data_IF_527195710742
#
_entry.id   IF_527195710742
#
_cell.length_a   1.000
_cell.length_b   1.000
_cell.length_c   1.000
_cell.angle_alpha   90.00
_cell.angle_beta   90.00
_cell.angle_gamma   90.00
#
_symmetry.space_group_name_H-M   'P 1'
#
loop_
_entity.id
_entity.type
_entity.pdbx_description
1 polymer ?
#
# COMPACT_ATOMS: atom_id res chain seq x y z
N UNK A 1 -6.14 -19.03 5.34
CA UNK A 1 -6.66 -17.65 5.97
C UNK A 1 -7.03 -16.44 4.71
N UNK A 2 -7.82 -16.04 4.02
CA UNK A 2 -8.58 -15.79 2.75
C UNK A 2 -7.48 -14.41 2.83
N UNK A 3 -7.38 -13.45 4.19
CA UNK A 3 -6.65 -12.27 4.17
C UNK A 3 -5.12 -12.52 3.57
N UNK A 4 -4.40 -13.37 3.80
CA UNK A 4 -3.26 -13.65 3.93
C UNK A 4 -2.75 -13.72 2.27
N UNK A 5 -3.64 -14.34 1.43
CA UNK A 5 -3.44 -14.68 0.28
C UNK A 5 -3.63 -12.80 -0.68
N UNK A 6 -4.36 -12.42 0.42
CA UNK A 6 -4.43 -10.59 -0.15
C UNK A 6 -4.13 -9.66 0.36
N UNK A 7 -3.15 -9.83 1.54
CA UNK A 7 -2.60 -8.61 1.87
C UNK A 7 -2.22 -7.50 0.74
N UNK A 8 -2.09 -6.25 1.33
CA UNK A 8 -1.31 -5.58 0.12
C UNK A 8 -2.23 -5.25 -0.78
N UNK A 9 -3.72 -5.86 -1.09
CA UNK A 9 -4.53 -5.59 -2.22
C UNK A 9 -5.54 -4.93 -1.60
N UNK A 10 -6.58 -4.06 -2.71
CA UNK A 10 -7.34 -3.47 -2.50
C UNK A 10 -9.12 -4.42 -2.55
N UNK A 11 -9.83 -4.48 -1.29
CA UNK A 11 -10.46 -5.54 -1.08
C UNK A 11 -11.92 -5.02 -1.66
N UNK A 12 -12.96 -6.02 -2.41
CA UNK A 12 -14.16 -5.73 -2.46
C UNK A 12 -14.72 -6.77 -1.88
N UNK A 13 -15.24 -6.00 -0.66
CA UNK A 13 -16.16 -6.80 0.72
C UNK A 13 -17.09 -7.67 -0.12
N UNK A 14 -17.79 -7.22 -1.73
CA UNK A 14 -18.83 -8.25 -1.86
C UNK A 14 -18.54 -9.40 -2.73
N UNK A 15 -16.94 -9.13 -2.98
CA UNK A 15 -16.52 -10.51 -3.49
C UNK A 15 -16.22 -11.20 -2.69
N UNK A 16 -15.42 -10.85 -1.54
CA UNK A 16 -15.08 -11.51 -0.30
C UNK A 16 -16.40 -12.42 0.13
N UNK A 17 -17.44 -12.10 0.36
CA UNK A 17 -18.52 -12.05 1.07
C UNK A 17 -19.27 -13.37 0.00
N UNK A 18 -18.80 -12.94 -1.25
CA UNK A 18 -19.37 -14.17 -1.86
C UNK A 18 -18.38 -16.12 -1.78
N UNK A 19 -17.41 -15.17 -2.20
CA UNK A 19 -15.91 -16.33 -1.79
C UNK A 19 -16.63 -16.92 -0.60
N UNK A 20 -16.60 -16.67 0.30
CA UNK A 20 -17.24 -17.10 1.87
C UNK A 20 -18.46 -17.51 2.26
N UNK A 21 -18.82 -17.48 0.94
CA UNK A 21 -20.39 -17.54 1.04
C UNK A 21 -21.21 -16.91 2.57
N UNK A 22 -21.35 -15.26 2.88
CA UNK A 22 -21.50 -14.54 4.26
C UNK A 22 -21.93 -13.77 3.37
N UNK A 23 -23.02 -13.22 3.87
CA UNK A 23 -23.29 -11.72 3.99
C UNK A 23 -22.14 -10.54 3.88
N UNK A 24 -22.75 -9.18 2.97
CA UNK A 24 -21.91 -8.42 2.87
C UNK A 24 -21.93 -8.04 4.27
N UNK A 25 -22.77 -7.82 4.97
CA UNK A 25 -22.55 -7.29 6.39
C UNK A 25 -22.23 -8.07 7.54
N UNK A 26 -21.80 -9.61 7.51
CA UNK A 26 -21.21 -10.31 8.39
C UNK A 26 -19.77 -10.18 7.74
N UNK A 27 -19.35 -10.07 6.61
CA UNK A 27 -18.04 -9.96 5.98
C UNK A 27 -17.46 -8.21 6.72
N UNK A 28 -17.61 -7.43 6.44
CA UNK A 28 -17.84 -6.06 7.33
C UNK A 28 -16.86 -6.40 8.96
N UNK A 29 -18.14 -6.99 9.41
CA UNK A 29 -18.05 -7.16 10.74
C UNK A 29 -17.07 -8.03 11.31
N UNK A 30 -16.84 -9.13 10.56
CA UNK A 30 -15.55 -9.75 10.77
C UNK A 30 -14.21 -9.35 10.31
N UNK A 31 -14.39 -8.21 9.43
CA UNK A 31 -12.77 -7.79 8.93
C UNK A 31 -12.70 -6.73 10.18
N UNK A 32 -13.40 -5.90 10.55
CA UNK A 32 -14.23 -4.91 11.50
C UNK A 32 -13.08 -5.72 12.91
N UNK A 33 -13.77 -6.49 13.11
CA UNK A 33 -12.66 -7.34 14.35
C UNK A 33 -11.80 -7.54 14.17
N UNK A 34 -10.91 -7.89 12.66
CA UNK A 34 -9.62 -8.29 12.75
C UNK A 34 -8.90 -7.10 12.78
N UNK A 35 -9.38 -6.02 12.28
CA UNK A 35 -8.90 -4.60 12.72
C UNK A 35 -8.86 -4.09 13.73
N UNK A 36 -9.68 -4.05 14.83
CA UNK A 36 -9.73 -4.10 16.38
C UNK A 36 -8.88 -5.55 17.19
N UNK A 37 -8.40 -5.95 16.73
CA UNK A 37 -7.78 -7.11 17.36
C UNK A 37 -6.21 -7.11 16.76
N UNK A 38 -6.17 -6.05 16.09
CA UNK A 38 -5.17 -5.93 15.90
C UNK A 38 -4.23 -6.79 14.96
N UNK A 39 -4.57 -7.32 13.81
CA UNK A 39 -4.31 -8.40 13.27
C UNK A 39 -4.86 -8.03 11.83
N UNK A 40 -4.78 -7.14 11.00
CA UNK A 40 -5.12 -6.11 10.00
C UNK A 40 -5.36 -5.00 10.21
N UNK A 41 -4.53 -4.26 8.85
CA UNK A 41 -5.51 -2.62 9.43
C UNK A 41 -5.51 -1.99 7.62
N UNK A 42 -6.42 -1.29 7.74
CA UNK A 42 -7.20 -1.20 6.70
C UNK A 42 -6.62 0.86 6.12
N UNK A 43 -5.76 0.72 4.96
CA UNK A 43 -5.88 2.45 4.44
C UNK A 43 -6.87 2.77 3.25
N UNK A 44 -7.72 3.71 3.26
CA UNK A 44 -8.60 4.63 2.07
C UNK A 44 -7.91 4.78 1.28
N UNK A 45 -8.84 5.19 0.16
CA UNK A 45 -8.67 5.85 -1.15
C UNK A 45 -8.06 7.43 -0.92
N UNK A 46 -7.26 7.94 -0.93
CA UNK A 46 -6.97 9.40 -1.47
C UNK A 46 -7.84 10.02 -2.03
N UNK A 47 -8.68 11.08 -1.44
CA UNK A 47 -9.48 11.97 -1.86
C UNK A 47 -9.27 13.48 -1.90
N UNK A 48 -9.27 14.72 -2.50
CA UNK A 48 -10.03 15.53 -1.30
C UNK A 48 -11.19 15.39 -0.63
N UNK A 49 -12.01 14.82 -1.20
CA UNK A 49 -13.38 14.58 -1.08
C UNK A 49 -13.59 13.53 0.26
N UNK A 50 -14.41 14.16 1.24
CA UNK A 50 -13.98 13.06 2.78
C UNK A 50 -15.04 12.37 2.25
N UNK A 51 -16.37 12.21 2.02
CA UNK A 51 -17.55 11.33 1.34
C UNK A 51 -16.87 10.35 0.34
N UNK A 52 -16.21 11.02 -0.68
CA UNK A 52 -15.40 9.80 -1.78
C UNK A 52 -14.48 8.73 -0.37
N UNK A 53 -13.56 9.22 0.16
CA UNK A 53 -12.62 8.73 1.07
C UNK A 53 -13.80 7.87 1.75
N UNK A 54 -14.70 8.08 2.51
CA UNK A 54 -15.18 7.22 3.05
C UNK A 54 -15.94 5.95 2.54
N UNK A 55 -16.50 5.93 1.32
CA UNK A 55 -17.00 5.25 0.25
C UNK A 55 -16.01 4.77 0.03
N UNK A 56 -15.11 4.82 -0.06
CA UNK A 56 -13.68 3.97 -0.78
C UNK A 56 -13.78 2.24 -0.07
N UNK A 57 -13.33 1.60 -1.21
CA UNK A 57 -12.99 -0.04 -0.70
C UNK A 57 -11.47 0.53 -0.26
N UNK A 58 -11.03 -0.18 1.23
CA UNK A 58 -9.56 -0.46 1.62
C UNK A 58 -8.85 -1.27 0.76
N UNK A 59 -7.55 -0.75 0.60
CA UNK A 59 -6.38 -1.44 0.98
C UNK A 59 -6.11 -2.24 2.18
N UNK A 60 -5.76 -3.40 2.53
CA UNK A 60 -5.75 -4.04 3.86
C UNK A 60 -4.50 -5.03 3.83
N UNK A 61 -3.54 -4.79 4.73
CA UNK A 61 -2.45 -5.30 5.17
C UNK A 61 -3.12 -6.06 6.50
N UNK A 62 -1.90 -7.19 6.40
CA UNK A 62 -1.51 -8.19 7.74
C UNK A 62 -0.40 -7.46 8.00
N UNK A 63 -0.69 -7.18 9.68
CA UNK A 63 0.02 -6.26 10.72
C UNK A 63 1.62 -7.34 10.74
N UNK A 64 1.31 -8.58 10.96
CA UNK A 64 2.26 -9.85 10.66
C UNK A 64 3.05 -10.16 9.60
N UNK A 65 4.16 -10.05 8.84
CA UNK A 65 4.44 -10.73 8.30
C UNK A 65 4.49 -12.28 7.77
N UNK A 66 4.97 -12.40 9.14
CA UNK A 66 4.81 -14.10 9.59
C UNK A 66 3.71 -14.76 9.08
N UNK A 67 2.46 -13.92 9.44
CA UNK A 67 0.73 -14.06 8.71
C UNK A 67 0.98 -14.73 7.60
N UNK A 68 1.28 -13.14 6.81
CA UNK A 68 1.83 -13.42 5.36
C UNK A 68 2.46 -14.82 5.04
N UNK A 69 3.61 -15.25 5.77
CA UNK A 69 4.56 -16.51 5.38
C UNK A 69 3.54 -17.58 5.59
N UNK A 70 3.01 -18.14 6.78
CA UNK A 70 2.03 -19.51 6.67
C UNK A 70 1.10 -19.22 5.97
N UNK A 71 0.87 -18.36 6.01
CA UNK A 71 -1.21 -18.31 5.41
C UNK A 71 -0.70 -18.00 3.59
N UNK A 72 -0.21 -17.35 3.46
CA UNK A 72 0.48 -16.67 2.16
C UNK A 72 0.20 -18.04 1.25
N UNK A 73 -1.20 -18.19 0.34
CA UNK A 73 -1.04 -19.11 -0.57
C UNK A 73 -0.45 -18.55 -1.69
N UNK A 74 0.95 -19.13 -2.58
CA UNK A 74 1.21 -19.45 -3.75
C UNK A 74 3.15 -19.69 -3.71
N UNK A 75 3.28 -20.09 -4.90
CA UNK A 75 4.64 -20.48 -5.32
C UNK A 75 5.66 -19.44 -5.69
N UNK A 76 5.05 -17.84 -5.74
CA UNK A 76 5.77 -17.02 -5.92
C UNK A 76 6.20 -15.81 -5.03
N UNK A 77 7.33 -16.52 -4.60
CA UNK A 77 8.29 -15.72 -3.61
C UNK A 77 8.64 -14.41 -3.41
N UNK A 78 8.32 -14.35 -5.06
CA UNK A 78 8.65 -12.08 -5.07
C UNK A 78 7.45 -11.52 -4.89
N UNK A 79 6.27 -12.06 -4.92
CA UNK A 79 4.76 -11.43 -4.71
C UNK A 79 4.78 -11.21 -3.25
N UNK A 80 4.90 -12.31 -2.70
CA UNK A 80 4.73 -12.58 -1.19
C UNK A 80 5.71 -11.80 -0.27
N UNK A 81 7.15 -11.65 -0.91
CA UNK A 81 7.93 -10.51 -0.10
C UNK A 81 7.88 -9.19 -0.57
N UNK A 82 7.53 -9.08 -1.78
CA UNK A 82 6.84 -7.50 -1.87
C UNK A 82 5.42 -7.16 -1.54
N UNK A 83 4.45 -8.36 -0.78
CA UNK A 83 3.44 -8.04 -0.19
C UNK A 83 4.18 -7.98 1.71
N UNK A 84 4.82 -8.29 2.09
CA UNK A 84 5.60 -8.38 3.39
C UNK A 84 5.90 -7.21 3.45
N UNK A 85 6.99 -6.41 2.64
CA UNK A 85 8.00 -5.37 2.53
C UNK A 85 6.31 -4.10 2.34
N UNK A 86 5.44 -3.90 2.02
CA UNK A 86 4.60 -3.01 1.62
C UNK A 86 3.81 -3.31 2.95
N UNK A 87 3.42 -4.38 3.51
CA UNK A 87 2.30 -3.92 4.54
C UNK A 87 3.71 -3.74 5.75
N UNK A 88 4.53 -3.93 6.12
CA UNK A 88 5.95 -3.53 6.97
C UNK A 88 6.02 -1.98 7.32
N UNK A 89 6.42 -1.42 5.35
CA UNK A 89 6.16 -0.08 5.14
C UNK A 89 5.37 0.53 5.72
N UNK A 90 3.88 0.24 5.33
CA UNK A 90 2.53 0.69 5.30
C UNK A 90 2.69 0.81 6.78
N UNK A 91 2.94 -0.14 8.10
CA UNK A 91 2.60 0.24 9.44
C UNK A 91 3.29 1.34 9.97
N UNK A 92 4.70 1.43 9.32
CA UNK A 92 5.36 2.30 10.09
C UNK A 92 5.13 4.05 9.46
N UNK A 93 3.60 4.06 8.60
CA UNK A 93 2.71 4.90 8.41
C UNK A 93 1.39 5.19 8.95
N UNK A 94 0.93 4.65 10.41
CA UNK A 94 -0.09 4.35 10.81
C UNK A 94 -0.59 5.56 12.14
N UNK A 95 0.86 5.98 12.63
CA UNK A 95 1.04 6.99 13.27
C UNK A 95 -0.19 8.25 12.17
N UNK A 96 0.28 8.36 11.14
CA UNK A 96 0.15 9.59 10.08
C UNK A 96 -1.34 9.20 9.40
N UNK A 97 -1.72 10.39 8.36
CA UNK A 97 -2.92 10.16 7.79
C UNK A 97 -2.89 9.70 6.56
N UNK A 98 -2.87 8.38 6.45
CA UNK A 98 -2.56 7.50 5.46
C UNK A 98 -3.12 6.81 4.69
N UNK A 99 -3.15 7.16 3.41
CA UNK A 99 -4.25 6.23 1.96
C UNK A 99 -3.24 5.90 1.52
N UNK A 100 -3.79 5.25 0.53
CA UNK A 100 -3.59 4.80 -1.38
C UNK A 100 -4.26 5.32 -1.74
N UNK A 101 -3.74 5.49 -3.48
CA UNK A 101 -4.23 5.94 -4.30
C UNK A 101 -4.38 5.41 -5.56
N UNK A 102 -5.62 5.44 -6.08
CA UNK A 102 -5.92 4.98 -7.21
C UNK A 102 -6.95 5.26 -8.07
N UNK A 103 -6.27 5.39 -9.83
CA UNK A 103 -7.22 5.44 -10.83
C UNK A 103 -7.28 4.78 -11.97
N UNK A 104 -6.47 4.95 -13.02
CA UNK A 104 -6.04 4.05 -14.05
C UNK A 104 -4.78 3.16 -13.49
N UNK A 105 -3.87 4.06 -12.90
CA UNK A 105 -2.36 3.28 -12.19
C UNK A 105 -2.87 3.05 -10.74
N UNK A 106 -2.04 2.83 -9.89
CA UNK A 106 -1.79 3.44 -8.27
C UNK A 106 -1.06 3.27 -7.67
N UNK A 107 -1.22 3.96 -6.77
CA UNK A 107 0.35 4.36 -5.83
C UNK A 107 0.09 3.59 -4.09
N UNK A 108 1.04 2.77 -3.20
CA UNK A 108 0.55 1.93 -2.50
C UNK A 108 0.42 3.15 -1.32
N UNK A 109 1.29 3.77 -0.86
CA UNK A 109 0.79 4.99 -0.13
C UNK A 109 0.86 6.87 0.06
N UNK A 110 -0.04 7.33 0.72
CA UNK A 110 -0.45 8.54 0.04
C UNK A 110 -0.26 9.51 1.42
N UNK A 111 0.49 10.04 1.98
CA UNK A 111 0.53 10.85 3.15
C UNK A 111 0.03 12.03 3.35
N UNK A 112 -1.24 12.34 3.91
CA UNK A 112 -1.52 14.00 3.82
C UNK A 112 -0.72 14.78 4.70
N UNK A 113 0.10 15.02 4.29
CA UNK A 113 1.37 16.09 4.86
C UNK A 113 1.50 16.95 3.74
N UNK A 114 1.98 18.18 4.45
CA UNK A 114 2.29 19.76 3.46
C UNK A 114 3.65 19.74 2.97
N UNK A 115 3.83 19.74 1.30
CA UNK A 115 3.40 19.11 0.44
C UNK A 115 2.63 17.15 0.68
N UNK A 116 2.00 16.76 0.08
CA UNK A 116 1.62 15.59 -0.13
C UNK A 116 2.89 14.68 -0.43
N UNK A 117 2.97 13.45 0.38
CA UNK A 117 3.95 12.70 0.03
C UNK A 117 3.39 11.36 -0.61
N UNK A 118 4.13 10.75 -1.66
CA UNK A 118 3.43 9.58 -2.74
C UNK A 118 4.60 8.88 -2.16
N UNK A 119 4.47 7.51 -1.67
CA UNK A 119 4.99 6.54 -1.76
C UNK A 119 4.99 5.11 -2.58
N UNK A 120 5.71 4.71 -3.35
CA UNK A 120 5.45 3.07 -4.68
C UNK A 120 6.15 2.33 -3.83
N UNK A 121 6.06 0.88 -3.58
CA UNK A 121 6.83 -0.49 -2.62
C UNK A 121 7.06 -1.08 -3.93
N UNK A 122 8.23 -1.28 -4.82
CA UNK A 122 8.93 -2.01 -5.52
C UNK A 122 10.07 -2.88 -4.88
N UNK A 123 9.60 -3.32 -4.37
CA UNK A 123 10.84 -4.41 -3.66
C UNK A 123 11.63 -5.74 -4.71
N UNK A 124 12.36 -5.04 -5.55
CA UNK A 124 13.42 -5.57 -6.57
C UNK A 124 14.63 -4.61 -6.63
N UNK A 125 15.46 -5.44 -7.52
CA UNK A 125 16.85 -4.68 -7.59
C UNK A 125 16.78 -3.69 -8.94
N UNK A 126 15.71 -4.30 -9.78
CA UNK A 126 15.64 -3.10 -10.88
C UNK A 126 14.39 -2.59 -11.23
N UNK A 127 14.38 -1.17 -10.74
CA UNK A 127 13.45 0.19 -11.20
C UNK A 127 13.16 0.31 -12.87
N UNK A 128 12.44 -0.10 -13.48
CA UNK A 128 11.98 0.55 -14.98
C UNK A 128 11.22 1.81 -14.78
N UNK A 129 11.02 2.49 -15.93
CA UNK A 129 10.24 3.50 -16.31
C UNK A 129 8.58 3.26 -15.88
N UNK A 130 8.30 1.87 -16.30
CA UNK A 130 6.81 1.56 -16.61
C UNK A 130 6.70 1.36 -15.01
N UNK A 131 7.66 1.05 -13.89
CA UNK A 131 7.10 1.01 -12.50
C UNK A 131 6.72 2.15 -11.66
N UNK A 132 7.34 3.33 -12.12
CA UNK A 132 7.33 4.58 -11.60
C UNK A 132 5.78 5.30 -12.28
N UNK A 133 4.88 4.52 -13.14
CA UNK A 133 4.36 5.53 -13.95
C UNK A 133 2.99 5.86 -12.95
N UNK A 134 2.76 5.20 -11.91
CA UNK A 134 1.71 4.95 -11.06
C UNK A 134 1.93 6.84 -9.93
N UNK A 135 3.30 6.69 -9.66
CA UNK A 135 4.04 7.66 -8.86
C UNK A 135 4.01 8.96 -9.51
N UNK A 136 4.47 8.84 -10.87
CA UNK A 136 4.65 10.42 -11.90
C UNK A 136 3.21 10.61 -11.75
N UNK A 137 2.29 9.78 -12.02
CA UNK A 137 0.89 10.54 -12.84
C UNK A 137 0.22 10.77 -11.16
N UNK A 138 0.69 10.34 -9.90
CA UNK A 138 0.07 11.27 -8.94
C UNK A 138 0.49 12.22 -8.50
N UNK A 139 1.94 12.38 -9.00
CA UNK A 139 3.05 13.65 -8.43
C UNK A 139 2.03 14.73 -9.82
N UNK A 140 2.14 14.94 -10.90
CA UNK A 140 1.20 15.45 -11.74
C UNK A 140 -0.10 15.95 -11.39
N UNK A 141 -1.40 15.31 -10.93
CA UNK A 141 -2.19 15.40 -10.90
C UNK A 141 -2.28 15.81 -9.45
N UNK A 142 -1.71 15.80 -8.68
CA UNK A 142 -1.46 16.99 -7.35
C UNK A 142 -0.75 17.98 -7.54
N UNK A 143 0.15 18.29 -8.25
CA UNK A 143 1.43 19.26 -8.18
C UNK A 143 2.58 19.25 -7.44
N UNK A 144 2.84 17.89 -7.25
CA UNK A 144 3.96 17.40 -5.97
C UNK A 144 5.38 17.13 -6.68
N UNK A 145 6.04 17.80 -6.71
CA UNK A 145 7.89 17.74 -7.03
C UNK A 145 8.40 16.26 -6.08
N UNK A 146 8.53 15.84 -5.26
CA UNK A 146 8.83 14.70 -4.87
C UNK A 146 8.22 13.66 -4.46
N UNK A 147 8.85 12.32 -4.78
CA UNK A 147 8.06 10.95 -4.55
C UNK A 147 9.00 9.67 -4.03
N UNK A 148 8.54 9.59 -2.93
CA UNK A 148 9.16 8.18 -2.42
C UNK A 148 9.15 6.89 -3.35
N UNK A 149 10.10 5.64 -3.74
CA UNK A 149 10.33 4.58 -4.42
C UNK A 149 10.76 3.99 -3.42
N UNK A 150 10.17 2.73 -2.65
CA UNK A 150 11.35 1.91 -1.85
C UNK A 150 11.03 1.17 -2.74
N UNK A 151 12.57 0.76 -2.60
CA UNK A 151 13.48 -0.14 -3.30
C UNK A 151 13.95 -1.64 -2.80
N UNK A 152 14.18 -2.79 -3.26
CA UNK A 152 14.96 -3.58 -2.25
C UNK A 152 16.94 -3.50 -2.00
N UNK A 153 17.67 -2.71 -2.90
CA UNK A 153 18.69 -2.46 -2.45
C UNK A 153 19.24 -0.90 -3.13
N UNK A 154 18.41 -0.38 -3.95
CA UNK A 154 18.56 0.56 -4.71
C UNK A 154 18.63 1.95 -3.94
N UNK A 155 19.40 2.52 -3.90
CA UNK A 155 19.60 4.38 -3.11
C UNK A 155 20.14 5.21 -4.52
N UNK A 156 19.20 6.16 -4.71
CA UNK A 156 19.16 6.37 -6.03
C UNK A 156 18.37 7.84 -6.32
N UNK A 157 18.83 8.79 -6.89
CA UNK A 157 18.13 10.31 -6.73
C UNK A 157 17.63 9.97 -8.73
N UNK A 158 16.24 10.05 -8.74
CA UNK A 158 15.98 10.28 -10.04
C UNK A 158 15.75 11.32 -10.67
N UNK A 159 15.63 12.35 -11.47
CA UNK A 159 14.71 13.53 -11.91
C UNK A 159 13.95 12.81 -13.48
N UNK A 160 12.68 13.68 -13.13
CA UNK A 160 12.76 13.37 -14.78
C UNK A 160 11.49 14.96 -14.94
N UNK A 161 11.84 15.59 -15.09
CA UNK A 161 11.65 16.93 -15.36
C UNK A 161 11.60 18.25 -14.43
N UNK A 162 10.55 18.30 -14.44
CA UNK A 162 10.27 19.16 -12.62
C UNK A 162 10.47 17.82 -11.25
N UNK A 163 10.42 16.69 -11.46
CA UNK A 163 10.16 16.00 -10.47
C UNK A 163 10.86 15.43 -10.11
N UNK A 164 11.09 14.93 -8.71
CA UNK A 164 11.90 14.49 -8.27
C UNK A 164 11.75 12.93 -7.46
N UNK A 165 12.48 11.85 -8.00
CA UNK A 165 12.12 10.68 -7.06
C UNK A 165 12.98 10.04 -6.32
N UNK A 166 13.05 9.68 -5.08
CA UNK A 166 13.88 9.12 -4.33
C UNK A 166 13.38 7.74 -4.16
N UNK A 167 14.99 6.85 -5.00
CA UNK A 167 14.72 5.59 -4.71
C UNK A 167 15.43 5.45 -3.39
N UNK A 168 14.63 4.52 -2.34
CA UNK A 168 15.57 4.31 -1.32
C UNK A 168 14.75 3.00 -0.71
N UNK A 169 15.94 1.74 -0.53
CA UNK A 169 16.23 1.03 -0.19
C UNK A 169 15.06 0.19 1.29
N UNK A 170 14.71 -0.51 1.05
CA UNK A 170 13.60 -0.74 2.47
C UNK A 170 14.17 -0.66 3.42
N UNK A 171 15.22 -1.40 3.76
CA UNK A 171 16.08 -1.33 4.87
C UNK A 171 16.65 0.28 5.43
N UNK A 172 16.92 0.59 4.71
CA UNK A 172 17.53 1.87 4.86
C UNK A 172 16.17 2.76 5.59
N UNK A 173 14.79 2.91 4.66
CA UNK A 173 13.84 3.43 5.21
C UNK A 173 13.40 2.97 6.59
N UNK A 174 13.09 2.00 6.63
CA UNK A 174 12.86 1.33 8.06
C UNK A 174 13.87 1.85 8.77
N UNK A 175 15.10 1.93 9.11
CA UNK A 175 16.37 2.36 10.19
C UNK A 175 15.46 3.86 10.30
N UNK A 176 14.98 4.81 9.48
CA UNK A 176 14.68 6.50 9.37
C UNK A 176 13.63 6.52 10.01
N UNK A 177 12.31 5.80 9.86
CA UNK A 177 11.24 6.07 10.71
C UNK A 177 10.46 5.12 11.75
N UNK A 178 11.87 4.37 12.27
CA UNK A 178 11.29 3.84 13.40
C UNK A 178 11.63 4.75 14.64
#
# INVERSE_FOLDING_TARGET
LYLAGHSSDIINITSIANSLCLSREYTLKYLNYLIESFLVFGIKKYSPSVEKQIRSNQKVHLIDSGLITVFGEGNKENRINGQKVESLIGRCFLKDKVFYWREREEVDFVLDINPLLSVEVKYRNTILLRDLKGIIKFMEKYGVREGIVVTKDLLQKREQDDKILWLIPAWLLLLMVN
#
